data_IF_971346162225
#
_entry.id   IF_971346162225
#
_cell.length_a   1.000
_cell.length_b   1.000
_cell.length_c   1.000
_cell.angle_alpha   90.00
_cell.angle_beta   90.00
_cell.angle_gamma   90.00
#
_symmetry.space_group_name_H-M   'P 1'
#
loop_
_entity.id
_entity.type
_entity.pdbx_description
1 polymer ?
#
# COMPACT_ATOMS: atom_id res chain seq x y z
N UNK A 1 12.14 -4.45 -12.66
CA UNK A 1 13.18 -3.77 -12.37
C UNK A 1 12.46 -2.76 -11.36
N UNK A 2 12.84 -2.65 -10.18
CA UNK A 2 11.93 -1.91 -9.09
C UNK A 2 12.27 -0.66 -9.17
N UNK A 3 11.67 0.52 -9.35
CA UNK A 3 12.21 2.11 -9.52
C UNK A 3 12.45 2.29 -8.14
N UNK A 4 14.21 2.38 -8.01
CA UNK A 4 14.39 3.61 -6.89
C UNK A 4 14.08 4.79 -6.63
N UNK A 5 13.40 4.70 -5.66
CA UNK A 5 12.69 5.78 -5.19
C UNK A 5 13.95 6.34 -4.02
N UNK A 6 14.92 6.60 -4.36
CA UNK A 6 16.08 7.24 -3.49
C UNK A 6 16.25 8.61 -3.80
N UNK A 7 15.29 9.53 -2.98
CA UNK A 7 15.03 10.86 -2.52
C UNK A 7 14.79 10.83 -1.43
N UNK A 8 15.80 10.63 -0.21
CA UNK A 8 15.06 10.88 0.79
C UNK A 8 14.93 12.43 1.09
N UNK A 9 13.13 12.81 1.56
CA UNK A 9 12.74 13.75 1.75
C UNK A 9 13.63 14.61 2.97
N UNK A 10 13.61 15.62 3.28
CA UNK A 10 13.77 16.12 4.66
C UNK A 10 12.76 17.24 4.97
N UNK A 11 12.56 17.26 6.27
CA UNK A 11 11.61 18.72 6.38
C UNK A 11 12.72 19.45 7.58
N UNK A 12 12.24 20.82 7.63
CA UNK A 12 12.94 21.58 8.68
C UNK A 12 12.03 22.08 10.00
N UNK A 13 13.10 21.41 10.74
CA UNK A 13 12.77 21.41 12.38
C UNK A 13 12.18 22.71 12.74
N UNK A 14 11.32 23.40 13.62
CA UNK A 14 11.71 24.71 14.30
C UNK A 14 12.90 25.04 14.91
N UNK A 15 13.95 23.61 15.78
CA UNK A 15 14.96 23.81 16.32
C UNK A 15 15.91 24.00 15.22
N UNK A 16 15.82 23.95 13.63
CA UNK A 16 16.71 24.34 12.38
C UNK A 16 17.24 22.57 12.56
N UNK A 17 16.69 21.48 12.62
CA UNK A 17 17.31 20.45 12.43
C UNK A 17 16.48 19.93 10.99
N UNK A 18 16.81 19.46 10.14
CA UNK A 18 16.36 18.56 9.01
C UNK A 18 16.43 17.44 9.43
N UNK A 19 14.53 16.89 9.38
CA UNK A 19 14.70 14.97 9.44
C UNK A 19 14.08 15.10 8.72
N UNK A 20 15.21 13.51 8.31
CA UNK A 20 14.48 12.30 7.10
C UNK A 20 13.29 11.75 7.16
N UNK A 21 12.23 12.14 6.26
CA UNK A 21 10.90 11.58 6.74
C UNK A 21 11.02 10.06 5.81
N UNK A 22 10.40 9.55 6.55
CA UNK A 22 10.26 8.36 6.02
C UNK A 22 9.50 8.05 4.85
N UNK A 23 9.20 7.10 3.88
CA UNK A 23 8.70 6.89 2.60
C UNK A 23 7.52 7.22 2.69
N UNK A 24 6.83 6.67 3.87
CA UNK A 24 5.13 6.98 4.20
C UNK A 24 4.94 8.35 4.46
N UNK A 25 5.76 8.75 5.24
CA UNK A 25 5.17 10.31 5.29
C UNK A 25 5.49 11.22 4.05
N UNK A 26 6.85 10.51 3.39
CA UNK A 26 6.61 11.65 2.20
C UNK A 26 5.29 11.21 1.10
N UNK A 27 4.86 10.48 0.97
CA UNK A 27 4.03 10.39 0.45
C UNK A 27 2.89 11.14 0.78
N UNK A 28 2.42 10.72 2.35
CA UNK A 28 1.46 11.68 2.54
C UNK A 28 1.92 12.88 2.66
N UNK A 29 2.85 13.71 2.88
CA UNK A 29 3.03 15.29 2.68
C UNK A 29 3.25 15.45 1.25
N UNK A 30 3.43 14.27 0.62
CA UNK A 30 3.22 15.27 -1.02
C UNK A 30 1.87 14.54 -1.39
N UNK A 31 0.56 14.25 -0.86
CA UNK A 31 -0.38 14.04 -0.76
C UNK A 31 -1.15 15.23 -0.71
N UNK A 32 -0.81 16.27 0.42
CA UNK A 32 -1.27 17.02 1.26
C UNK A 32 -0.95 18.32 0.54
N UNK A 33 0.49 18.55 0.16
CA UNK A 33 0.66 19.81 -0.90
C UNK A 33 -0.42 19.51 -2.16
N UNK A 34 -0.40 18.20 -2.90
CA UNK A 34 -0.99 18.11 -4.00
C UNK A 34 -2.34 18.49 -3.83
N UNK A 35 -3.40 18.43 -2.63
CA UNK A 35 -4.47 18.92 -2.51
C UNK A 35 -4.50 20.50 -2.22
N UNK A 36 -3.66 21.11 -1.71
CA UNK A 36 -3.59 22.28 -1.84
C UNK A 36 -3.10 23.33 -2.76
N UNK A 37 -2.58 22.20 -4.18
CA UNK A 37 -1.67 22.65 -5.37
C UNK A 37 -2.98 23.05 -6.78
N UNK A 38 -2.19 23.19 -7.63
CA UNK A 38 -2.58 23.40 -9.06
C UNK A 38 -2.79 21.75 -9.45
N UNK A 39 -3.53 21.53 -10.88
CA UNK A 39 -3.49 20.46 -11.27
C UNK A 39 -2.58 19.91 -11.60
N UNK A 40 -1.52 20.27 -11.87
CA UNK A 40 -0.01 19.55 -12.06
C UNK A 40 0.78 18.78 -10.58
N UNK A 41 0.13 19.72 -9.69
CA UNK A 41 0.79 18.87 -8.54
C UNK A 41 0.09 17.52 -7.75
N UNK A 42 -1.48 17.73 -8.48
CA UNK A 42 -2.50 16.47 -8.47
C UNK A 42 -2.23 15.56 -9.82
N UNK A 43 -1.81 16.07 -10.86
CA UNK A 43 -0.76 14.82 -11.69
C UNK A 43 0.07 14.61 -11.25
N UNK A 44 1.00 14.78 -11.21
CA UNK A 44 2.27 14.52 -10.21
C UNK A 44 2.04 13.07 -9.48
N UNK A 45 1.22 13.78 -8.30
CA UNK A 45 1.23 12.61 -7.40
C UNK A 45 0.36 11.38 -7.70
N UNK A 46 0.05 11.14 -9.12
CA UNK A 46 -0.97 10.20 -9.43
C UNK A 46 0.12 9.42 -9.96
N UNK A 47 1.25 10.17 -10.94
CA UNK A 47 2.21 9.97 -11.76
C UNK A 47 2.86 8.75 -11.01
N UNK A 48 3.43 9.61 -9.63
CA UNK A 48 4.78 9.33 -9.15
C UNK A 48 4.45 8.30 -7.87
N UNK A 49 3.04 8.18 -7.17
CA UNK A 49 2.53 6.98 -6.06
C UNK A 49 1.43 6.40 -6.66
N UNK A 50 0.36 6.24 -7.69
CA UNK A 50 -0.54 5.41 -7.82
C UNK A 50 -0.51 4.69 -8.82
N UNK A 51 0.42 5.44 -10.22
CA UNK A 51 0.83 4.92 -11.25
C UNK A 51 2.33 3.79 -11.13
N UNK A 52 3.52 4.37 -9.61
CA UNK A 52 4.58 3.73 -9.62
C UNK A 52 4.99 2.84 -8.98
N UNK A 53 4.00 2.03 -8.86
CA UNK A 53 3.59 0.65 -8.43
C UNK A 53 4.69 0.45 -6.72
N UNK A 54 4.23 1.28 -6.05
CA UNK A 54 5.08 1.42 -4.29
C UNK A 54 4.74 -0.36 -4.17
N UNK A 55 5.48 -0.69 -3.01
CA UNK A 55 5.61 -1.98 -2.76
C UNK A 55 4.46 -2.09 -1.45
N UNK A 56 3.82 -3.27 -1.64
CA UNK A 56 2.28 -3.64 -1.00
C UNK A 56 2.51 -3.12 0.36
N UNK A 57 3.68 -3.27 1.55
CA UNK A 57 4.13 -3.23 2.65
C UNK A 57 3.90 -1.20 2.88
N UNK A 58 4.85 -0.83 1.74
CA UNK A 58 4.74 0.18 1.94
C UNK A 58 2.89 1.60 1.92
N UNK A 59 2.27 0.70 1.15
CA UNK A 59 0.57 0.88 0.95
C UNK A 59 0.17 0.84 2.16
N UNK A 60 0.05 -0.41 2.69
CA UNK A 60 -0.40 -0.72 3.82
C UNK A 60 -0.44 0.31 5.11
N UNK A 61 1.15 0.79 4.76
CA UNK A 61 1.45 1.63 6.03
C UNK A 61 1.06 3.14 5.85
N UNK A 62 1.40 3.58 3.97
CA UNK A 62 0.13 4.57 4.27
C UNK A 62 -1.25 4.67 4.08
N UNK A 63 -2.18 3.06 4.01
CA UNK A 63 -3.18 3.53 4.40
C UNK A 63 -3.57 3.30 6.45
N UNK A 64 -2.24 3.03 7.04
CA UNK A 64 -2.63 3.09 8.54
C UNK A 64 -2.53 4.36 8.85
N UNK A 65 -1.33 5.09 8.35
CA UNK A 65 -1.26 6.28 8.62
C UNK A 65 -2.27 7.65 8.16
N UNK A 66 -2.68 7.38 6.77
CA UNK A 66 -3.71 7.97 6.58
C UNK A 66 -4.86 7.97 7.26
N UNK A 67 -5.25 6.81 7.73
CA UNK A 67 -6.58 6.62 8.63
C UNK A 67 -6.32 7.44 10.11
N UNK A 68 -5.08 7.13 10.46
CA UNK A 68 -5.01 7.85 11.57
C UNK A 68 -5.26 9.80 11.88
N UNK A 69 -4.84 10.65 10.49
CA UNK A 69 -5.21 11.44 10.34
C UNK A 69 -6.56 11.94 9.63
N UNK A 70 -7.60 10.58 9.18
CA UNK A 70 -8.71 10.54 8.64
C UNK A 70 -8.64 11.15 7.48
N UNK A 71 -7.61 11.18 6.18
CA UNK A 71 -7.66 11.65 5.23
C UNK A 71 -8.58 10.48 4.29
N UNK A 72 -9.68 10.49 3.77
CA UNK A 72 -10.49 9.64 3.61
C UNK A 72 -10.22 9.24 2.00
N UNK A 73 -9.99 10.25 1.10
CA UNK A 73 -9.59 10.41 0.07
C UNK A 73 -8.39 9.30 -0.35
N UNK A 74 -7.25 9.64 0.23
CA UNK A 74 -6.09 9.18 0.10
C UNK A 74 -6.62 7.51 0.58
N UNK A 75 -7.01 7.39 1.73
CA UNK A 75 -7.07 5.79 2.07
C UNK A 75 -7.74 5.36 0.70
N UNK A 76 -8.96 5.77 0.14
CA UNK A 76 -9.74 4.90 -0.97
C UNK A 76 -8.99 4.72 -2.26
N UNK A 77 -8.08 5.70 -2.58
CA UNK A 77 -6.82 5.61 -3.84
C UNK A 77 -6.20 4.28 -3.06
N UNK A 78 -5.64 4.49 -2.35
CA UNK A 78 -4.94 3.06 -2.28
C UNK A 78 -5.22 1.84 -1.44
N UNK A 79 -6.66 1.86 -1.26
CA UNK A 79 -7.49 0.76 -1.09
C UNK A 79 -7.75 0.19 -2.43
N UNK A 80 -8.26 1.12 -3.11
CA UNK A 80 -8.12 0.55 -4.69
C UNK A 80 -7.16 0.14 -5.55
N UNK A 81 -5.81 0.47 -5.13
CA UNK A 81 -4.60 -0.08 -5.73
C UNK A 81 -4.31 -1.52 -4.64
N UNK A 82 -4.13 -1.63 -3.62
CA UNK A 82 -4.14 -2.58 -3.00
C UNK A 82 -4.87 -3.40 -3.25
N UNK A 83 -6.81 -3.57 -3.62
CA UNK A 83 -7.72 -4.58 -4.06
C UNK A 83 -7.26 -4.90 -5.80
N UNK A 84 -6.52 -3.73 -6.74
CA UNK A 84 -6.62 -4.51 -7.82
C UNK A 84 -4.81 -5.73 -7.77
N UNK A 85 -3.90 -5.06 -6.79
CA UNK A 85 -2.86 -6.22 -6.39
C UNK A 85 -3.25 -7.47 -5.97
N UNK A 86 -4.37 -7.64 -5.22
CA UNK A 86 -4.98 -9.29 -4.64
C UNK A 86 -5.76 -9.77 -5.25
N UNK A 87 -6.08 -8.93 -6.53
CA UNK A 87 -7.37 -10.01 -7.29
C UNK A 87 -6.84 -11.26 -8.03
N UNK A 88 -5.73 -11.24 -8.15
CA UNK A 88 -4.95 -12.21 -8.87
C UNK A 88 -3.87 -13.27 -7.80
N UNK A 89 -4.14 -12.86 -6.85
CA UNK A 89 -3.02 -13.27 -5.38
C UNK A 89 -3.60 -14.59 -4.91
N UNK A 90 -2.96 -15.40 -4.33
CA UNK A 90 -2.95 -16.69 -3.44
C UNK A 90 -3.17 -15.83 -2.18
N UNK A 91 -4.15 -16.90 -1.46
CA UNK A 91 -4.02 -17.15 0.15
C UNK A 91 -2.96 -16.99 1.04
N UNK A 92 -1.84 -17.69 0.18
CA UNK A 92 -0.29 -17.94 0.77
C UNK A 92 0.11 -16.74 0.57
N UNK A 93 0.16 -15.95 -0.68
CA UNK A 93 0.91 -13.99 -0.67
C UNK A 93 0.25 -13.36 -0.16
N UNK A 94 -1.23 -13.72 0.82
CA UNK A 94 -1.76 -12.24 1.10
C UNK A 94 -1.67 -12.37 2.68
N UNK A 95 -1.33 -13.96 2.99
CA UNK A 95 -0.76 -13.55 4.75
C UNK A 95 0.61 -13.62 4.81
N UNK A 96 1.50 -13.47 3.82
CA UNK A 96 2.78 -12.73 3.78
C UNK A 96 2.72 -11.32 3.62
N UNK A 97 1.55 -11.23 2.65
CA UNK A 97 1.63 -9.56 2.09
C UNK A 97 1.24 -8.51 3.85
N UNK A 98 0.23 -9.13 4.62
CA UNK A 98 -0.27 -8.48 5.73
C UNK A 98 0.17 -8.85 6.75
N UNK A 99 1.51 -9.80 6.82
CA UNK A 99 2.26 -10.31 7.81
C UNK A 99 0.84 -11.44 8.65
N UNK A 100 0.17 -11.86 8.17
CA UNK A 100 -0.75 -12.91 9.23
C UNK A 100 -0.08 -14.03 9.61
N UNK A 101 0.14 -14.28 10.73
CA UNK A 101 0.71 -14.87 11.77
C UNK A 101 -0.25 -16.30 12.41
N UNK A 102 -0.99 -15.74 12.33
CA UNK A 102 -2.64 -16.90 13.00
C UNK A 102 -3.01 -17.48 11.73
N UNK A 103 -2.96 -18.18 11.14
CA UNK A 103 -3.44 -19.83 9.87
C UNK A 103 -4.07 -20.64 10.34
N UNK A 104 -5.69 -21.27 9.72
CA UNK A 104 -6.20 -22.41 10.37
C UNK A 104 -5.02 -23.56 9.90
N UNK A 105 -5.32 -24.60 11.22
CA UNK A 105 -4.73 -25.36 10.82
C UNK A 105 -5.19 -26.49 9.52
N UNK A 106 -4.01 -27.53 8.88
CA UNK A 106 -4.76 -27.82 7.45
C UNK A 106 -5.56 -28.54 7.39
N UNK A 107 -6.38 -29.04 8.52
CA UNK A 107 -7.51 -29.52 8.48
C UNK A 107 -8.78 -28.51 7.89
N UNK A 108 -8.84 -27.46 8.97
CA UNK A 108 -9.43 -26.57 9.03
C UNK A 108 -9.22 -25.97 7.67
N UNK A 109 -8.46 -25.54 7.01
CA UNK A 109 -7.98 -25.33 5.60
C UNK A 109 -8.44 -26.19 4.76
N UNK A 110 -8.67 -27.18 4.61
CA UNK A 110 -9.43 -27.82 3.75
C UNK A 110 -10.74 -27.91 3.79
N UNK A 111 -11.34 -27.85 5.11
CA UNK A 111 -12.61 -27.41 5.16
C UNK A 111 -12.78 -26.42 4.58
N UNK A 112 -12.30 -25.07 4.94
CA UNK A 112 -12.56 -23.76 4.49
C UNK A 112 -12.12 -23.92 2.85
N UNK A 113 -11.48 -24.66 2.05
CA UNK A 113 -11.38 -24.71 0.89
C UNK A 113 -12.51 -25.79 0.15
N UNK A 114 -13.20 -26.50 0.91
CA UNK A 114 -14.45 -27.13 0.28
C UNK A 114 -15.75 -26.18 0.40
N UNK A 115 -16.05 -25.42 1.50
CA UNK A 115 -16.81 -24.74 1.60
C UNK A 115 -16.84 -23.40 0.76
N UNK A 116 -15.50 -22.47 0.57
CA UNK A 116 -15.21 -21.88 -0.46
C UNK A 116 -14.74 -21.94 -1.97
N UNK A 117 -15.11 -23.23 -2.34
CA UNK A 117 -14.18 -23.31 -3.81
C UNK A 117 -13.79 -22.29 -4.80
N UNK A 118 -14.78 -21.25 -5.02
CA UNK A 118 -14.30 -19.62 -5.69
C UNK A 118 -13.61 -19.04 -5.17
N UNK A 119 -13.15 -19.14 -4.12
CA UNK A 119 -12.07 -18.50 -3.54
C UNK A 119 -10.88 -18.60 -3.90
N UNK A 120 -10.47 -20.24 -4.70
CA UNK A 120 -9.49 -20.63 -5.10
C UNK A 120 -9.48 -20.85 -6.92
N UNK A 121 -10.67 -19.92 -7.31
CA UNK A 121 -10.76 -20.33 -8.85
C UNK A 121 -10.05 -18.59 -9.76
N UNK A 122 -8.86 -19.24 -10.30
CA UNK A 122 -8.68 -18.07 -10.65
C UNK A 122 -7.35 -17.68 -9.95
N UNK A 123 -6.59 -17.95 -9.30
CA UNK A 123 -5.68 -17.62 -8.57
C UNK A 123 -3.93 -17.99 -9.36
N UNK A 124 -3.59 -17.06 -9.78
CA UNK A 124 -2.41 -17.31 -10.96
C UNK A 124 -0.94 -17.79 -9.80
N UNK A 125 -0.32 -18.89 -10.18
CA UNK A 125 0.55 -19.09 -9.44
C UNK A 125 1.61 -18.17 -8.96
N UNK A 126 2.28 -17.89 -7.58
CA UNK A 126 2.62 -16.27 -7.22
C UNK A 126 3.85 -17.26 -7.71
N UNK A 127 4.73 -16.21 -8.38
CA UNK A 127 5.85 -16.09 -8.57
C UNK A 127 6.71 -15.70 -7.41
N UNK A 128 7.71 -16.26 -6.99
CA UNK A 128 8.74 -15.90 -5.96
C UNK A 128 9.15 -14.33 -6.25
#
# INVERSE_FOLDING_TARGET
>A
MAPKVNKKTTVKGSSGHDYEVSLVADIILTYLKAQNGDKEAKKKFEAEFVNGNPEMEVMIDVVLRANDLVLKDLIDIFCEKIADRMKSKSVAWVRKAFAINQFPTAAEEAGIMKQYPWAFEGVDADED
#
